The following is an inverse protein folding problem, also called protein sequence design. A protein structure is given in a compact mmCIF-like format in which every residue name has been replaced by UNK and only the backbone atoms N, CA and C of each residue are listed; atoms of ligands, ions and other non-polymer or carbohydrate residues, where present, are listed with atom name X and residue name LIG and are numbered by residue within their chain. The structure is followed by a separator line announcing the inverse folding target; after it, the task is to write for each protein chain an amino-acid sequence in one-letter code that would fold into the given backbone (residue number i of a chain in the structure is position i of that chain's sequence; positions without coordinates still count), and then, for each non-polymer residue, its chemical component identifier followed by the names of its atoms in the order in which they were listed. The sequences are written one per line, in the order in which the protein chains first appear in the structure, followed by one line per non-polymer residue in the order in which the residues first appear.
data_IF_757500694577
#
_entry.id   IF_757500694577
#
_cell.length_a   1.000
_cell.length_b   1.000
_cell.length_c   1.000
_cell.angle_alpha   90.00
_cell.angle_beta   90.00
_cell.angle_gamma   90.00
#
_symmetry.space_group_name_H-M   'P 1'
#
loop_
_entity.id
_entity.type
_entity.pdbx_description
1 polymer ?
#
# COMPACT_ATOMS: atom_id res chain seq x y z
N UNK A 1 -7.45 -2.98 22.62
CA UNK A 1 -7.90 -1.24 22.48
C UNK A 1 -6.49 -0.91 23.18
N UNK A 2 -6.13 0.16 24.28
CA UNK A 2 -4.89 1.02 24.58
C UNK A 2 -3.71 0.57 24.45
N UNK A 3 -3.41 -0.79 24.59
CA UNK A 3 -1.87 -1.06 24.30
C UNK A 3 -1.50 -1.18 22.98
N UNK A 4 -2.74 -1.68 21.71
CA UNK A 4 -2.06 -1.26 20.66
C UNK A 4 -2.02 0.18 20.76
N UNK A 5 -2.63 1.01 20.79
CA UNK A 5 -2.76 2.17 20.61
C UNK A 5 -1.24 2.83 21.13
N UNK A 6 -1.08 2.85 21.95
CA UNK A 6 0.76 3.26 22.66
C UNK A 6 1.40 2.76 21.77
N UNK A 7 1.64 1.20 21.57
CA UNK A 7 2.56 0.61 20.96
C UNK A 7 2.89 1.51 19.47
N UNK A 8 1.44 1.94 18.79
CA UNK A 8 1.57 2.15 17.44
C UNK A 8 2.01 3.64 16.99
N UNK A 9 1.46 4.31 18.30
CA UNK A 9 1.74 5.56 18.30
C UNK A 9 3.12 5.63 18.53
N UNK A 10 3.90 5.11 19.27
CA UNK A 10 5.54 5.09 19.59
C UNK A 10 6.11 4.59 18.52
N UNK A 11 5.38 3.85 17.80
CA UNK A 11 6.23 3.34 16.10
C UNK A 11 5.79 4.26 15.34
N UNK A 12 5.15 5.09 15.03
CA UNK A 12 4.79 6.30 14.22
C UNK A 12 5.76 7.65 14.54
N UNK A 13 5.69 8.07 15.68
CA UNK A 13 7.05 8.73 16.76
C UNK A 13 8.16 8.36 16.13
N UNK A 14 8.60 6.84 16.63
CA UNK A 14 9.99 6.62 15.87
C UNK A 14 10.42 6.96 14.36
N UNK A 15 9.41 6.59 13.96
CA UNK A 15 9.44 6.40 12.12
C UNK A 15 9.56 8.13 11.67
N UNK A 16 8.78 8.97 12.61
CA UNK A 16 8.67 10.33 12.27
C UNK A 16 10.42 10.77 12.63
N UNK A 17 10.88 10.36 14.03
CA UNK A 17 12.30 10.80 14.43
C UNK A 17 13.21 9.82 13.60
N UNK A 18 13.14 8.85 12.71
CA UNK A 18 13.89 8.30 12.07
C UNK A 18 13.98 9.12 10.78
N UNK A 19 13.17 9.31 9.72
CA UNK A 19 12.87 10.52 9.18
C UNK A 19 13.44 11.91 8.98
N UNK A 20 13.58 11.94 10.74
CA UNK A 20 14.11 13.69 10.49
C UNK A 20 15.42 13.33 10.77
N UNK A 21 16.04 12.21 11.42
CA UNK A 21 17.49 11.79 11.66
C UNK A 21 18.18 11.54 9.85
N UNK A 22 17.68 11.18 9.09
CA UNK A 22 18.01 11.14 7.64
C UNK A 22 17.77 12.23 6.71
N UNK A 23 17.40 13.89 6.93
CA UNK A 23 17.53 14.62 6.17
C UNK A 23 18.47 15.88 7.00
N UNK A 24 19.83 16.09 5.89
CA UNK A 24 21.28 16.46 6.71
C UNK A 24 20.63 18.11 6.96
N UNK A 25 19.53 18.93 6.84
CA UNK A 25 19.31 20.62 7.48
C UNK A 25 17.86 20.63 7.55
N UNK A 26 17.55 20.36 9.34
CA UNK A 26 16.20 20.94 9.16
C UNK A 26 16.26 21.63 10.49
N UNK A 27 15.42 22.84 10.82
CA UNK A 27 15.27 24.10 11.65
C UNK A 27 14.46 23.53 13.12
N UNK A 28 15.51 22.92 13.78
CA UNK A 28 14.14 22.32 15.45
C UNK A 28 14.07 22.77 15.86
N UNK A 29 13.37 24.28 16.63
CA UNK A 29 12.36 25.27 16.76
C UNK A 29 11.01 24.64 15.79
N UNK A 30 11.06 24.62 14.32
CA UNK A 30 9.68 24.64 13.51
C UNK A 30 9.11 23.27 13.83
N UNK A 31 9.80 22.28 14.54
CA UNK A 31 9.60 20.78 14.56
C UNK A 31 9.01 20.41 15.88
N UNK A 32 9.78 21.39 16.99
CA UNK A 32 9.13 21.24 18.95
C UNK A 32 8.10 22.34 18.52
N UNK A 33 8.04 22.82 17.66
CA UNK A 33 6.22 23.75 17.25
C UNK A 33 5.58 22.77 16.61
N UNK A 34 5.81 22.01 15.85
CA UNK A 34 4.76 21.11 15.21
C UNK A 34 4.64 19.68 16.57
N UNK A 35 5.67 19.01 16.94
CA UNK A 35 5.36 18.41 18.05
C UNK A 35 3.97 18.98 19.15
N UNK A 36 5.01 19.97 19.63
CA UNK A 36 3.47 20.65 20.91
C UNK A 36 2.09 21.40 20.10
N UNK A 37 2.67 21.49 18.94
CA UNK A 37 0.91 21.30 18.08
C UNK A 37 0.30 20.50 18.11
N UNK A 38 0.97 18.92 17.44
CA UNK A 38 0.21 18.17 17.72
C UNK A 38 -0.31 17.33 18.63
N UNK A 39 0.33 17.77 20.05
CA UNK A 39 0.39 17.55 21.46
C UNK A 39 -0.92 18.07 22.00
N UNK A 40 -0.96 19.75 21.43
CA UNK A 40 -1.53 20.50 22.22
C UNK A 40 -3.13 20.15 21.57
N UNK A 41 -3.04 19.90 20.19
CA UNK A 41 -4.37 19.45 19.10
C UNK A 41 -4.44 18.11 19.87
N UNK A 42 -3.95 16.96 20.51
CA UNK A 42 -4.22 15.94 20.69
C UNK A 42 -4.71 16.38 22.44
N UNK A 43 -4.38 17.41 22.90
CA UNK A 43 -4.95 17.72 24.73
C UNK A 43 -6.50 18.22 24.29
N UNK A 44 -6.88 19.29 23.02
CA UNK A 44 -8.30 19.40 22.70
C UNK A 44 -8.81 18.90 21.65
N UNK A 45 -8.44 16.82 21.96
CA UNK A 45 -9.05 16.18 21.31
C UNK A 45 -10.77 16.28 21.64
N UNK A 46 -11.63 16.35 20.09
CA UNK A 46 -12.57 16.21 20.01
C UNK A 46 -12.36 14.62 19.56
N UNK A 47 -13.23 13.43 20.09
CA UNK A 47 -12.72 12.03 20.00
C UNK A 47 -12.46 11.64 18.52
N UNK A 48 -12.82 12.13 17.63
CA UNK A 48 -12.47 12.25 15.54
C UNK A 48 -11.46 13.20 15.15
N UNK A 49 -10.50 13.51 16.41
CA UNK A 49 -9.02 14.21 15.04
C UNK A 49 -8.56 13.06 14.58
N UNK A 50 -8.53 13.50 13.67
CA UNK A 50 -7.96 12.20 12.60
C UNK A 50 -6.91 12.85 11.71
N UNK A 51 -5.50 12.25 12.15
CA UNK A 51 -4.57 13.12 10.73
C UNK A 51 -5.13 12.65 9.19
N UNK A 52 -4.99 13.53 8.51
CA UNK A 52 -5.57 12.73 6.75
C UNK A 52 -4.05 13.19 6.21
N UNK A 53 -2.33 13.07 6.74
CA UNK A 53 -1.69 13.24 6.17
C UNK A 53 -0.93 11.32 5.55
N UNK A 54 -0.53 11.10 4.51
CA UNK A 54 -0.28 9.58 4.23
C UNK A 54 0.92 9.43 5.45
N UNK A 55 1.66 10.11 5.80
CA UNK A 55 2.90 10.16 6.91
C UNK A 55 2.02 9.26 7.86
N UNK A 56 0.66 9.62 8.59
CA UNK A 56 0.05 8.86 9.30
C UNK A 56 -0.84 7.32 8.98
N UNK A 57 -0.38 6.81 7.48
CA UNK A 57 -0.32 5.79 7.63
C UNK A 57 0.61 4.59 8.15
N UNK A 58 0.30 3.33 8.54
CA UNK A 58 1.07 2.43 9.03
C UNK A 58 0.66 0.82 8.85
N UNK A 59 2.32 0.44 8.53
CA UNK A 59 2.36 -0.74 7.96
C UNK A 59 1.83 -1.25 6.78
N UNK A 60 1.27 -2.25 6.09
CA UNK A 60 0.68 -2.45 4.71
C UNK A 60 -0.55 -1.63 5.07
N UNK A 61 -1.20 -0.67 5.46
CA UNK A 61 -1.84 0.83 4.68
C UNK A 61 -1.20 1.86 4.25
N UNK A 62 0.18 1.47 4.20
CA UNK A 62 0.96 2.67 3.44
C UNK A 62 1.75 1.57 2.06
N UNK A 63 1.21 0.26 1.86
CA UNK A 63 1.73 0.02 0.22
C UNK A 63 1.57 0.69 -0.73
N UNK A 64 0.06 1.04 -0.95
CA UNK A 64 -0.20 1.60 -2.43
C UNK A 64 -0.81 2.81 -1.99
N UNK A 65 -0.67 3.72 -2.96
CA UNK A 65 -1.97 5.17 -2.96
C UNK A 65 -2.84 4.55 -3.86
N UNK A 66 -4.50 4.45 -3.17
CA UNK A 66 -5.41 4.20 -3.27
C UNK A 66 -6.26 5.76 -3.40
N UNK A 67 -7.17 5.75 -4.29
CA UNK A 67 -7.80 7.60 -4.57
C UNK A 67 -8.78 6.87 -3.22
N UNK A 68 -9.32 8.16 -2.52
CA UNK A 68 -9.90 8.26 -1.88
C UNK A 68 -10.36 7.06 -0.54
N UNK A 69 -9.51 6.93 -0.17
CA UNK A 69 -9.23 5.82 1.39
C UNK A 69 -9.29 6.71 2.29
N UNK A 70 -10.39 6.14 3.47
CA UNK A 70 -10.45 6.26 4.39
C UNK A 70 -8.79 6.38 5.26
N UNK A 71 -8.57 7.65 6.05
CA UNK A 71 -7.14 6.94 7.08
C UNK A 71 -7.65 5.73 7.89
N UNK A 72 -6.92 4.92 7.71
CA UNK A 72 -7.10 3.39 9.09
C UNK A 72 -7.37 3.71 10.44
N UNK A 73 -7.04 5.07 10.96
CA UNK A 73 -6.99 5.66 12.40
C UNK A 73 -8.86 5.68 12.34
N UNK A 74 -9.31 5.97 11.40
CA UNK A 74 -10.70 6.78 11.37
C UNK A 74 -11.32 5.01 11.47
N UNK A 75 -11.20 4.05 10.78
CA UNK A 75 -11.78 2.70 10.75
C UNK A 75 -11.28 2.12 11.75
N UNK A 76 -10.12 1.92 12.66
CA UNK A 76 -10.31 1.55 13.76
C UNK A 76 -10.50 1.72 14.69
N UNK A 77 -11.55 2.66 14.75
CA UNK A 77 -11.84 4.05 16.05
C UNK A 77 -13.46 3.45 15.95
N UNK A 78 -13.96 3.32 14.51
CA UNK A 78 -15.36 2.99 14.47
C UNK A 78 -15.67 1.63 14.80
N UNK A 79 -14.61 0.77 14.36
CA UNK A 79 -14.69 -0.66 14.27
C UNK A 79 -14.62 -1.21 15.88
N UNK A 80 -13.48 -0.44 16.46
CA UNK A 80 -13.66 -0.59 18.22
C UNK A 80 -14.82 -0.19 18.93
N UNK A 81 -15.08 0.79 18.43
CA UNK A 81 -16.51 1.30 19.50
C UNK A 81 -17.98 0.47 18.63
N UNK A 82 -18.02 0.06 17.64
CA UNK A 82 -19.15 -0.31 17.13
C UNK A 82 -19.02 -1.94 16.78
N UNK A 83 -18.11 -2.79 16.52
CA UNK A 83 -18.00 -4.18 16.83
C UNK A 83 -16.64 -4.89 17.95
N UNK A 84 -17.41 -6.54 18.43
CA UNK A 84 -16.74 -7.23 19.17
C UNK A 84 -15.39 -8.25 18.12
N UNK A 85 -14.53 -8.70 18.92
CA UNK A 85 -14.01 -9.21 18.14
C UNK A 85 -14.29 -11.01 17.64
N UNK A 86 -14.06 -11.08 16.51
CA UNK A 86 -14.75 -12.63 16.05
C UNK A 86 -16.02 -12.10 15.30
N UNK A 87 -16.79 -10.69 15.00
CA UNK A 87 -17.84 -10.57 14.56
C UNK A 87 -17.23 -10.13 13.06
N UNK A 88 -18.46 -10.00 12.15
CA UNK A 88 -18.36 -10.18 10.42
C UNK A 88 -18.45 -8.43 10.15
N UNK A 89 -17.42 -7.98 9.62
CA UNK A 89 -17.46 -6.74 9.22
C UNK A 89 -17.19 -6.75 7.38
N UNK A 90 -18.37 -5.89 6.48
CA UNK A 90 -18.40 -5.65 5.28
C UNK A 90 -18.16 -4.49 4.87
N UNK A 91 -17.16 -4.33 3.68
CA UNK A 91 -16.93 -3.24 2.70
C UNK A 91 -17.42 -3.75 1.17
N UNK A 92 -18.08 -2.79 1.17
CA UNK A 92 -18.90 -3.29 -0.19
C UNK A 92 -18.25 -2.53 -0.91
N UNK A 93 -17.35 -1.64 -0.87
CA UNK A 93 -16.35 -1.23 -2.07
C UNK A 93 -14.85 -0.84 -1.18
N UNK A 94 -14.54 -2.09 -1.30
CA UNK A 94 -13.08 -2.51 -0.74
C UNK A 94 -12.04 -1.35 -1.06
N UNK A 95 -11.82 -0.48 -2.07
CA UNK A 95 -11.05 0.27 -2.91
C UNK A 95 -9.35 -0.12 -2.57
N UNK A 96 -8.74 0.07 -1.40
CA UNK A 96 -7.60 0.45 -0.65
C UNK A 96 -7.28 -0.27 0.21
N UNK A 97 -8.60 -0.90 0.70
CA UNK A 97 -8.52 -1.86 1.88
C UNK A 97 -8.12 -1.85 3.38
N UNK A 98 -8.58 -0.22 3.62
CA UNK A 98 -7.95 0.35 4.91
C UNK A 98 -9.39 -0.65 6.05
N UNK A 99 -10.47 -1.06 5.36
CA UNK A 99 -11.16 -1.80 6.27
C UNK A 99 -11.27 -2.88 6.44
N UNK A 100 -10.65 -3.72 5.91
CA UNK A 100 -10.73 -4.93 6.02
C UNK A 100 -9.30 -5.46 6.76
N UNK A 101 -7.98 -4.55 6.13
CA UNK A 101 -7.20 -4.54 6.71
C UNK A 101 -6.53 -4.57 8.26
N UNK A 102 -7.46 -3.39 8.48
CA UNK A 102 -7.75 -2.67 10.32
C UNK A 102 -9.21 -4.28 10.90
N UNK A 103 -9.60 -4.63 10.23
CA UNK A 103 -10.60 -6.03 10.67
C UNK A 103 -9.70 -7.37 11.16
N UNK A 104 -8.63 -7.37 9.99
CA UNK A 104 -7.52 -8.72 9.85
C UNK A 104 -6.89 -8.42 11.71
N UNK A 105 -6.54 -6.93 11.82
CA UNK A 105 -5.67 -6.25 12.97
C UNK A 105 -5.98 -6.44 14.30
N UNK A 106 -7.35 -6.33 14.35
CA UNK A 106 -8.49 -6.44 15.43
C UNK A 106 -9.03 -7.69 15.52
N UNK A 107 -8.48 -8.82 14.77
CA UNK A 107 -9.51 -10.05 14.81
C UNK A 107 -10.82 -10.09 14.79
N UNK A 108 -11.07 -9.44 13.55
CA UNK A 108 -12.59 -9.45 13.39
C UNK A 108 -12.76 -10.29 11.70
N UNK A 109 -13.70 -10.66 11.67
CA UNK A 109 -13.61 -11.52 10.37
C UNK A 109 -14.30 -10.26 8.63
N UNK A 110 -13.98 -10.21 8.09
CA UNK A 110 -14.30 -9.37 7.22
C UNK A 110 -14.46 -9.90 5.36
N UNK A 111 -15.40 -9.15 4.94
CA UNK A 111 -15.59 -9.31 3.51
C UNK A 111 -15.43 -7.79 2.64
N UNK A 112 -14.75 -7.81 2.04
CA UNK A 112 -14.33 -6.89 1.13
C UNK A 112 -15.01 -7.02 -1.10
N UNK A 113 -16.11 -6.40 -1.20
CA UNK A 113 -16.41 -6.62 -2.39
C UNK A 113 -15.50 -5.25 -3.07
N UNK A 114 -15.37 -5.17 -4.41
CA UNK A 114 -15.13 -3.86 -5.54
C UNK A 114 -14.90 -4.65 -6.85
N UNK A 115 -15.55 -4.06 -7.90
CA UNK A 115 -15.42 -4.39 -9.49
C UNK A 115 -14.20 -4.45 -9.97
N UNK A 116 -13.16 -3.48 -9.15
CA UNK A 116 -11.98 -2.95 -9.88
C UNK A 116 -10.72 -4.00 -8.80
N UNK A 117 -10.11 -5.04 -10.10
CA UNK A 117 -9.24 -5.90 -10.14
C UNK A 117 -8.22 -5.50 -9.32
N UNK A 118 -7.27 -4.05 -9.79
CA UNK A 118 -6.41 -3.83 -8.79
C UNK A 118 -6.83 -3.58 -7.80
N UNK A 119 -8.07 -2.97 -6.92
CA UNK A 119 -8.28 -2.65 -5.46
C UNK A 119 -8.72 -4.03 -4.82
N UNK A 120 -8.88 -4.99 -5.20
CA UNK A 120 -9.26 -6.35 -4.69
C UNK A 120 -7.67 -7.06 -4.46
N UNK A 121 -6.27 -6.82 -5.94
CA UNK A 121 -5.23 -6.79 -5.59
C UNK A 121 -4.32 -6.67 -3.88
N UNK A 122 -4.79 -4.99 -4.29
CA UNK A 122 -4.15 -4.27 -3.40
C UNK A 122 -4.59 -4.40 -1.89
N UNK A 123 -5.75 -5.03 -1.68
CA UNK A 123 -6.95 -5.18 -0.53
C UNK A 123 -5.97 -6.59 -0.31
N UNK A 124 -5.88 -7.49 -0.98
CA UNK A 124 -5.72 -9.19 -0.72
C UNK A 124 -4.27 -9.10 -0.22
N UNK A 125 -3.35 -8.21 -0.60
CA UNK A 125 -1.59 -7.94 -0.37
C UNK A 125 -1.68 -7.40 1.27
N UNK A 126 -2.41 -6.52 1.11
CA UNK A 126 -2.22 -5.55 2.26
C UNK A 126 -3.03 -6.23 3.81
N UNK A 127 -4.35 -6.92 3.56
CA UNK A 127 -4.97 -7.91 4.49
C UNK A 127 -4.28 -9.47 5.09
N UNK A 128 -3.19 -9.69 3.96
CA UNK A 128 -3.28 -11.05 4.02
C UNK A 128 -1.87 -11.57 4.14
N UNK A 129 -1.39 -11.57 5.67
CA UNK A 129 -0.03 -11.49 6.30
C UNK A 129 0.44 -13.12 5.41
N UNK A 130 1.64 -12.76 5.00
CA UNK A 130 2.82 -13.21 4.43
C UNK A 130 4.14 -13.46 4.94
N UNK A 131 4.59 -14.27 4.70
CA UNK A 131 6.47 -14.52 5.21
C UNK A 131 6.91 -14.20 4.23
N UNK A 132 7.52 -13.32 4.15
CA UNK A 132 9.14 -12.85 3.32
C UNK A 132 10.01 -13.05 3.57
N UNK A 133 11.10 -14.00 2.99
CA UNK A 133 12.86 -13.64 3.46
C UNK A 133 13.38 -12.71 3.02
N UNK A 134 14.85 -11.91 3.59
CA UNK A 134 15.55 -11.45 2.58
C UNK A 134 16.39 -11.88 0.87
N UNK A 135 16.25 -13.28 1.53
CA UNK A 135 16.39 -13.54 0.17
C UNK A 135 15.75 -14.04 -0.70
N UNK A 136 14.73 -13.99 -0.24
CA UNK A 136 13.23 -13.75 -1.55
C UNK A 136 13.63 -12.48 -2.00
N UNK A 137 13.81 -11.20 -1.31
CA UNK A 137 13.82 -9.90 -2.20
C UNK A 137 15.46 -9.90 -2.56
N UNK A 138 16.52 -10.26 -2.04
CA UNK A 138 17.46 -9.99 -2.78
C UNK A 138 18.08 -10.71 -4.17
N UNK A 139 17.53 -12.19 -4.20
CA UNK A 139 17.65 -12.93 -5.26
C UNK A 139 17.02 -12.26 -6.48
N UNK A 140 15.46 -12.17 -6.23
CA UNK A 140 14.57 -11.25 -7.09
C UNK A 140 15.30 -10.24 -7.61
N UNK A 141 15.88 -8.87 -7.21
CA UNK A 141 16.34 -7.92 -7.26
C UNK A 141 17.70 -8.29 -7.68
N UNK A 142 18.39 -8.84 -7.62
CA UNK A 142 19.26 -9.34 -8.51
C UNK A 142 19.44 -9.89 -10.09
N UNK A 143 18.07 -10.60 -10.36
CA UNK A 143 18.36 -11.04 -11.92
C UNK A 143 17.76 -9.62 -12.55
N UNK A 144 16.53 -9.16 -11.99
CA UNK A 144 16.16 -7.76 -12.29
C UNK A 144 17.35 -7.22 -12.79
N UNK A 145 18.48 -6.48 -11.86
CA UNK A 145 19.11 -5.63 -12.09
C UNK A 145 20.52 -5.93 -12.61
N UNK A 146 20.45 -7.40 -13.30
CA UNK A 146 21.27 -7.81 -14.49
C UNK A 146 21.17 -7.54 -15.57
N UNK A 147 19.90 -8.03 -15.77
CA UNK A 147 19.05 -7.64 -16.83
C UNK A 147 19.11 -6.46 -17.11
N UNK A 148 18.96 -5.15 -16.10
CA UNK A 148 18.59 -4.06 -16.75
C UNK A 148 19.96 -3.52 -17.31
N UNK A 149 21.30 -3.92 -16.92
CA UNK A 149 22.68 -3.78 -17.49
C UNK A 149 22.78 -4.18 -18.21
N UNK A 150 22.46 -5.41 -18.64
CA UNK A 150 22.56 -5.83 -20.70
C UNK A 150 21.89 -4.82 -21.19
N UNK A 151 20.34 -4.59 -20.87
CA UNK A 151 19.94 -3.78 -21.88
C UNK A 151 20.06 -2.21 -21.99
N UNK A 152 21.01 -1.93 -20.70
CA UNK A 152 21.92 -0.36 -20.96
C UNK A 152 23.15 -0.52 -22.11
N UNK A 153 23.62 -1.55 -22.11
CA UNK A 153 24.30 -1.51 -22.87
C UNK A 153 23.98 -2.24 -24.56
N UNK A 154 22.71 -2.68 -24.47
CA UNK A 154 22.54 -3.10 -26.06
C UNK A 154 21.65 -2.27 -26.38
N UNK A 155 21.67 -2.28 -28.12
CA UNK A 155 20.88 -1.56 -29.18
C UNK A 155 19.34 -1.97 -28.56
N UNK A 156 18.16 -0.94 -29.01
CA UNK A 156 17.04 -1.24 -28.30
C UNK A 156 15.95 -2.34 -29.06
N UNK A 157 16.77 -2.21 -30.40
CA UNK A 157 16.41 -3.54 -31.35
C UNK A 157 16.24 -5.10 -30.92
N UNK A 158 17.20 -4.97 -30.22
CA UNK A 158 17.42 -6.89 -29.15
C UNK A 158 16.39 -6.78 -27.87
N UNK A 159 15.21 -5.73 -27.68
CA UNK A 159 14.71 -6.04 -26.44
C UNK A 159 13.68 -6.87 -26.61
N UNK A 160 13.51 -7.93 -25.59
CA UNK A 160 12.19 -8.97 -25.78
C UNK A 160 11.14 -8.48 -25.08
N UNK A 161 11.50 -7.57 -24.14
CA UNK A 161 10.06 -7.91 -23.27
C UNK A 161 8.94 -6.92 -23.29
N UNK A 162 8.01 -7.55 -23.54
CA UNK A 162 6.43 -7.14 -23.52
C UNK A 162 6.33 -5.33 -22.87
N UNK A 163 6.10 -4.73 -23.71
CA UNK A 163 5.78 -3.13 -23.73
C UNK A 163 3.77 -3.25 -23.71
N UNK A 164 3.35 -2.92 -22.87
CA UNK A 164 1.70 -2.96 -23.11
C UNK A 164 1.89 -1.70 -23.85
N UNK A 165 0.36 -2.03 -24.98
CA UNK A 165 -0.37 -1.44 -25.55
C UNK A 165 -0.97 -0.29 -25.17
N UNK A 166 -0.44 0.67 -24.66
CA UNK A 166 -1.36 2.15 -24.25
C UNK A 166 -1.14 3.44 -24.90
N UNK A 167 -2.35 3.76 -25.14
CA UNK A 167 -2.76 5.37 -25.59
C UNK A 167 -1.38 5.90 -25.53
N UNK A 168 -1.46 6.55 -25.86
CA UNK A 168 0.04 7.54 -25.81
C UNK A 168 0.66 7.15 -25.17
N UNK A 169 1.75 6.10 -25.00
CA UNK A 169 2.52 5.73 -24.32
C UNK A 169 3.36 6.40 -23.77
N UNK A 170 4.17 6.99 -24.92
CA UNK A 170 5.41 7.86 -24.59
C UNK A 170 5.04 9.29 -24.65
N UNK A 171 4.14 9.33 -23.98
CA UNK A 171 3.86 11.20 -23.85
C UNK A 171 3.98 10.33 -22.08
N UNK A 172 3.19 9.59 -21.73
CA UNK A 172 2.82 9.44 -20.31
C UNK A 172 4.84 9.13 -19.59
N UNK A 173 5.42 8.35 -20.50
CA UNK A 173 6.60 7.56 -20.10
C UNK A 173 7.82 7.60 -20.49
N UNK A 174 9.24 8.00 -20.50
CA UNK A 174 10.28 7.86 -21.15
C UNK A 174 10.73 6.51 -21.71
N UNK A 175 11.08 6.53 -22.79
CA UNK A 175 11.38 5.25 -23.30
C UNK A 175 12.18 4.33 -22.32
N UNK A 176 13.23 4.69 -21.88
CA UNK A 176 14.12 4.20 -20.59
C UNK A 176 13.27 3.71 -19.64
N UNK A 177 12.19 4.08 -18.74
CA UNK A 177 11.38 3.60 -17.80
C UNK A 177 10.18 2.83 -18.44
N UNK A 178 10.00 2.66 -19.98
CA UNK A 178 8.88 1.89 -20.43
C UNK A 178 9.62 0.51 -20.56
N UNK A 179 11.24 0.52 -20.79
CA UNK A 179 11.88 -0.87 -20.50
C UNK A 179 12.14 -1.44 -19.47
N UNK A 180 12.47 -0.57 -18.32
CA UNK A 180 12.88 -1.01 -17.10
C UNK A 180 11.38 -1.63 -16.08
N UNK A 181 10.54 -0.99 -17.03
CA UNK A 181 9.00 -1.47 -15.80
C UNK A 181 8.85 -2.60 -17.29
N UNK A 182 8.51 -3.31 -18.22
CA UNK A 182 9.08 -3.97 -18.79
C UNK A 182 9.23 -5.64 -18.66
N UNK A 183 11.23 -5.08 -18.24
CA UNK A 183 12.09 -6.08 -17.25
C UNK A 183 11.32 -6.51 -16.11
N UNK A 184 11.12 -5.46 -15.30
CA UNK A 184 10.44 -6.03 -13.79
C UNK A 184 9.20 -6.50 -14.17
N UNK A 185 8.53 -6.06 -14.62
CA UNK A 185 6.72 -6.67 -14.77
C UNK A 185 6.82 -8.23 -15.38
N UNK A 186 8.20 -8.41 -16.07
CA UNK A 186 8.25 -9.81 -16.90
C UNK A 186 9.00 -10.99 -15.97
N UNK A 187 9.81 -9.83 -15.00
CA UNK A 187 10.24 -10.98 -13.83
C UNK A 187 9.20 -11.40 -12.83
N UNK A 188 8.35 -10.51 -12.32
CA UNK A 188 7.40 -10.75 -11.54
C UNK A 188 6.60 -11.65 -12.02
N UNK A 189 6.03 -11.24 -13.57
CA UNK A 189 4.75 -13.04 -13.60
C UNK A 189 5.70 -13.81 -13.70
N UNK A 190 6.61 -14.09 -14.09
CA UNK A 190 7.27 -15.42 -14.19
C UNK A 190 7.38 -16.14 -12.49
N UNK A 191 7.39 -15.70 -11.76
CA UNK A 191 7.51 -15.98 -10.44
C UNK A 191 5.76 -17.49 -10.06
N UNK A 192 6.58 -18.01 -9.94
CA UNK A 192 5.40 -19.44 -9.31
C UNK A 192 4.80 -18.92 -8.17
N UNK A 193 5.20 -18.64 -7.09
CA UNK A 193 4.71 -18.05 -5.69
C UNK A 193 3.67 -17.10 -5.87
N UNK A 194 2.52 -17.30 -5.56
CA UNK A 194 1.37 -16.11 -6.21
C UNK A 194 1.30 -14.87 -5.17
N UNK A 195 1.66 -15.48 -3.76
CA UNK A 195 2.03 -14.77 -2.89
C UNK A 195 2.71 -13.47 -2.84
N UNK A 196 3.76 -14.45 -3.16
CA UNK A 196 5.04 -13.12 -3.42
C UNK A 196 4.64 -12.09 -5.11
N UNK A 197 4.38 -12.87 -5.50
CA UNK A 197 3.84 -12.56 -7.30
C UNK A 197 3.01 -11.18 -7.05
N UNK A 198 2.07 -11.39 -5.90
CA UNK A 198 0.90 -10.49 -5.90
C UNK A 198 1.54 -8.97 -5.15
N UNK A 199 2.34 -9.63 -4.32
CA UNK A 199 3.03 -8.62 -3.38
C UNK A 199 3.52 -7.30 -3.66
N UNK A 200 4.91 -8.31 -5.06
CA UNK A 200 5.60 -7.23 -5.66
C UNK A 200 4.97 -6.58 -7.19
N UNK A 201 3.62 -7.34 -7.30
CA UNK A 201 2.89 -6.84 -8.21
C UNK A 201 2.16 -5.20 -7.26
N UNK A 202 1.60 -5.21 -6.41
CA UNK A 202 1.78 -4.34 -5.78
C UNK A 202 3.01 -2.98 -5.20
N UNK A 203 3.50 -3.42 -4.96
CA UNK A 203 4.69 -2.73 -4.95
C UNK A 203 5.14 -2.09 -6.42
N UNK A 204 5.16 -2.67 -7.35
CA UNK A 204 5.51 -2.54 -8.38
C UNK A 204 4.20 -1.41 -8.96
N UNK A 205 3.13 -1.76 -8.59
CA UNK A 205 1.86 -0.57 -9.15
C UNK A 205 1.77 0.15 -8.60
N UNK A 206 2.09 0.94 -7.41
CA UNK A 206 2.71 1.80 -6.35
C UNK A 206 3.69 2.69 -6.98
N UNK A 207 4.48 2.60 -7.93
CA UNK A 207 5.92 3.31 -8.66
C UNK A 207 5.25 3.59 -9.36
N UNK A 208 4.33 3.23 -10.13
CA UNK A 208 4.06 3.39 -11.81
C UNK A 208 4.06 5.40 -11.88
N UNK A 209 3.17 5.94 -10.85
CA UNK A 209 3.17 7.04 -11.17
C UNK A 209 4.01 7.89 -10.80
N UNK A 210 5.17 7.48 -9.94
CA UNK A 210 6.29 8.61 -9.43
C UNK A 210 7.15 8.15 -10.84
N UNK A 211 7.29 7.37 -11.43
CA UNK A 211 8.01 7.25 -12.58
C UNK A 211 8.10 7.63 -13.52
N UNK A 212 6.27 7.46 -13.79
CA UNK A 212 5.90 8.67 -15.56
C UNK A 212 5.63 9.63 -15.14
N UNK A 213 5.05 10.54 -16.51
CA UNK A 213 5.57 12.29 -16.53
C UNK A 213 4.04 12.49 -15.99
N UNK A 214 3.19 11.58 -15.32
CA UNK A 214 1.95 12.09 -14.21
C UNK A 214 2.61 12.83 -13.53
N UNK A 215 1.27 13.91 -12.97
CA UNK A 215 1.74 14.83 -11.90
C UNK A 215 1.59 13.78 -10.69
N UNK A 216 2.18 13.81 -9.61
CA UNK A 216 1.24 12.99 -8.63
C UNK A 216 0.81 13.68 -7.79
N UNK A 217 -0.20 12.76 -6.91
CA UNK A 217 -0.99 12.97 -5.71
C UNK A 217 -2.60 13.82 -6.14
N UNK A 218 -2.58 13.99 -7.53
CA UNK A 218 -3.89 14.66 -7.64
C UNK A 218 -4.69 13.65 -8.44
N UNK A 219 -6.31 13.56 -8.25
CA UNK A 219 -6.86 12.11 -8.62
C UNK A 219 -6.77 12.31 -10.52
N UNK A 220 -6.96 13.27 -11.02
CA UNK A 220 -6.74 13.29 -12.81
C UNK A 220 -5.28 12.68 -13.11
N UNK A 221 -5.47 11.88 -14.21
CA UNK A 221 -4.01 12.10 -15.30
C UNK A 221 -3.98 12.94 -16.10
N UNK A 222 -3.17 14.07 -15.52
CA UNK A 222 -2.11 15.42 -15.85
C UNK A 222 -1.01 14.85 -16.17
N UNK A 223 -0.35 15.18 -17.51
CA UNK A 223 1.19 15.43 -17.39
C UNK A 223 1.91 16.75 -16.58
N UNK A 224 2.85 16.26 -16.12
CA UNK A 224 4.09 17.57 -15.59
C UNK A 224 4.91 17.84 -16.52
N UNK A 225 5.11 18.45 -17.28
CA UNK A 225 5.97 18.51 -18.15
C UNK A 225 7.14 19.31 -17.62
N UNK A 226 8.79 18.25 -18.04
CA UNK A 226 9.98 18.24 -17.25
C UNK A 226 9.96 18.18 -15.69
N UNK A 227 9.31 16.72 -15.66
CA UNK A 227 9.04 16.40 -14.05
C UNK A 227 10.51 15.24 -14.14
N UNK A 228 11.41 15.89 -13.19
CA UNK A 228 12.59 14.58 -12.64
C UNK A 228 11.86 13.76 -12.36
N UNK A 229 12.20 12.74 -13.51
CA UNK A 229 11.88 11.02 -13.08
C UNK A 229 12.98 10.26 -12.26
N UNK A 230 12.92 9.91 -11.36
CA UNK A 230 13.77 9.31 -10.81
C UNK A 230 14.39 7.51 -11.19
N UNK A 231 15.10 7.08 -10.83
CA UNK A 231 15.30 5.56 -11.40
C UNK A 231 14.53 4.76 -10.81
N UNK A 232 13.66 4.19 -11.89
CA UNK A 232 12.95 3.14 -11.51
C UNK A 232 13.26 2.03 -10.83
N UNK A 233 14.25 1.57 -11.05
CA UNK A 233 14.75 -0.10 -10.40
C UNK A 233 15.30 0.76 -8.90
N UNK A 234 15.68 1.60 -8.98
CA UNK A 234 15.93 2.59 -7.01
C UNK A 234 15.04 2.49 -6.80
N UNK A 235 14.18 3.33 -7.14
CA UNK A 235 12.66 3.30 -6.73
C UNK A 235 11.37 2.06 -6.13
N UNK A 236 11.68 1.32 -7.20
CA UNK A 236 11.29 0.05 -6.82
C UNK A 236 12.03 -0.95 -5.88
N UNK A 237 12.86 -1.03 -5.71
CA UNK A 237 13.68 -1.92 -4.68
C UNK A 237 13.58 -1.39 -3.45
N UNK A 238 13.87 0.51 -3.23
CA UNK A 238 13.10 0.93 -1.79
C UNK A 238 11.54 0.82 -1.31
N UNK A 239 10.87 0.70 -2.40
CA UNK A 239 9.62 0.60 -1.98
C UNK A 239 9.18 -0.96 -1.46
N UNK A 240 10.18 -2.05 -2.36
CA UNK A 240 10.09 -3.69 -1.98
C UNK A 240 10.27 -3.95 -0.25
N UNK A 241 11.65 -3.25 -0.25
CA UNK A 241 12.23 -3.07 1.00
C UNK A 241 11.55 -2.91 2.33
N UNK A 242 11.24 -1.18 2.10
CA UNK A 242 10.44 -0.85 3.35
C UNK A 242 8.82 -1.63 2.80
N UNK A 243 8.24 -2.11 2.34
CA UNK A 243 7.21 -3.15 2.30
C UNK A 243 7.60 -4.32 3.25
N UNK A 244 8.63 -5.30 2.76
CA UNK A 244 8.93 -5.95 3.67
C UNK A 244 8.87 -5.80 5.11
N UNK A 245 9.68 -4.91 5.64
CA UNK A 245 9.59 -4.70 7.13
C UNK A 245 7.99 -4.28 7.43
N UNK A 246 7.53 -3.58 6.82
CA UNK A 246 6.16 -3.20 7.34
C UNK A 246 5.48 -4.63 7.41
N UNK A 247 5.33 -5.82 5.99
CA UNK A 247 4.54 -6.85 5.90
C UNK A 247 5.45 -8.07 7.47
N UNK A 248 6.59 -7.61 7.42
CA UNK A 248 6.86 -8.19 8.65
C UNK A 248 6.43 -8.38 10.21
N UNK A 249 6.43 -6.63 10.25
CA UNK A 249 5.78 -6.50 11.77
C UNK A 249 3.65 -6.60 11.09
N UNK A 250 3.42 -6.80 10.01
CA UNK A 250 1.79 -6.61 10.20
C UNK A 250 2.09 -8.53 10.53
N UNK A 251 2.86 -8.92 9.72
CA UNK A 251 2.76 -10.85 9.88
C UNK A 251 2.69 -11.02 11.43
N UNK A 252 3.82 -10.24 12.62
CA UNK A 252 4.15 -10.43 13.87
C UNK A 252 3.20 -10.30 14.75
N UNK A 253 2.23 -9.30 14.49
CA UNK A 253 1.08 -8.55 14.91
C UNK A 253 -0.20 -9.60 14.63
N UNK A 254 -0.58 -10.73 13.42
CA UNK A 254 -1.57 -10.65 13.06
C UNK A 254 -1.46 -12.19 12.90
N UNK A 255 -0.10 -13.23 13.15
CA UNK A 255 0.02 -15.06 13.42
C UNK A 255 -0.60 -15.18 13.75
N UNK A 256 -1.21 -14.79 15.04
CA UNK A 256 -2.05 -15.32 16.14
C UNK A 256 -3.95 -14.86 15.91
N UNK A 257 -4.08 -14.65 15.05
CA UNK A 257 -5.59 -13.89 14.31
C UNK A 257 -6.11 -14.87 13.87
N UNK A 258 -7.27 -15.69 14.34
CA UNK A 258 -7.74 -16.77 12.89
C UNK A 258 -8.85 -15.84 12.52
N UNK A 259 -8.95 -14.88 12.34
CA UNK A 259 -10.13 -13.95 11.40
C UNK A 259 -9.94 -14.57 10.14
N UNK A 260 -10.75 -14.77 9.45
CA UNK A 260 -11.44 -14.40 8.09
C UNK A 260 -11.17 -13.28 7.02
N UNK A 261 -10.74 -13.52 6.26
CA UNK A 261 -10.67 -12.20 5.16
C UNK A 261 -10.72 -12.49 3.68
N UNK A 262 -12.11 -12.49 3.02
CA UNK A 262 -12.71 -12.69 1.73
C UNK A 262 -12.94 -11.61 1.05
N UNK A 263 -12.52 -11.84 -0.07
CA UNK A 263 -12.46 -10.58 -0.88
C UNK A 263 -12.74 -11.20 -2.12
N UNK A 264 -14.19 -10.30 -3.05
CA UNK A 264 -14.62 -10.26 -4.21
C UNK A 264 -14.82 -9.46 -5.23
N UNK A 265 -14.13 -9.96 -6.26
CA UNK A 265 -14.18 -8.96 -7.32
C UNK A 265 -15.76 -9.14 -7.74
N UNK A 266 -16.61 -8.37 -7.55
CA UNK A 266 -17.80 -8.29 -7.82
C UNK A 266 -18.39 -7.30 -8.19
N UNK A 267 -19.93 -7.02 -8.71
CA UNK A 267 -20.97 -6.29 -8.99
C UNK A 267 -21.63 -6.15 -7.75
N UNK A 268 -21.41 -5.06 -6.41
CA UNK A 268 -22.11 -4.91 -5.14
C UNK A 268 -23.64 -5.19 -5.30
N UNK A 269 -24.17 -4.85 -6.55
CA UNK A 269 -25.44 -4.72 -6.70
C UNK A 269 -26.32 -6.20 -6.20
N UNK A 270 -25.23 -6.88 -6.62
CA UNK A 270 -25.48 -8.75 -6.86
C UNK A 270 -25.15 -9.19 -5.41
N UNK A 271 -24.98 -8.51 -4.21
CA UNK A 271 -24.04 -8.65 -3.48
C UNK A 271 -24.76 -10.09 -2.53
N UNK A 272 -26.60 -9.82 -2.73
CA UNK A 272 -26.68 -10.85 -2.39
C UNK A 272 -26.90 -12.52 -2.77
N UNK A 273 -25.71 -12.41 -3.78
CA UNK A 273 -25.79 -13.93 -4.07
C UNK A 273 -24.45 -14.36 -3.14
N UNK A 274 -23.76 -13.40 -2.67
CA UNK A 274 -22.31 -13.80 -1.80
C UNK A 274 -22.21 -13.30 -0.38
N UNK A 275 -22.76 -12.69 0.21
CA UNK A 275 -23.63 -12.24 1.01
C UNK A 275 -24.71 -12.66 1.77
N UNK A 276 -24.98 -13.35 2.69
CA UNK A 276 -26.10 -14.28 3.26
C UNK A 276 -26.71 -12.88 4.21
N UNK A 277 -27.85 -12.92 4.12
CA UNK A 277 -29.01 -11.84 4.56
C UNK A 277 -29.05 -12.13 6.05
N UNK A 278 -28.88 -10.89 6.85
CA UNK A 278 -28.64 -10.71 8.32
C UNK A 278 -27.44 -11.58 8.67
N UNK A 279 -26.60 -11.52 8.06
CA UNK A 279 -25.38 -12.05 8.81
C UNK A 279 -24.34 -11.11 8.81
N UNK A 280 -23.73 -10.05 8.86
CA UNK A 280 -22.82 -8.39 9.01
C UNK A 280 -23.45 -8.15 10.29
N UNK A 281 -22.55 -7.92 10.83
CA UNK A 281 -22.54 -7.50 12.45
C UNK A 281 -22.07 -5.61 12.14
N UNK A 282 -21.04 -5.57 11.52
CA UNK A 282 -20.63 -3.80 11.15
C UNK A 282 -20.64 -3.58 9.45
N UNK A 283 -21.14 -2.46 9.06
CA UNK A 283 -20.81 -2.19 7.18
C UNK A 283 -20.00 -0.68 7.74
N UNK A 284 -18.53 -0.84 6.90
CA UNK A 284 -17.79 0.33 6.84
C UNK A 284 -17.17 0.61 5.30
N UNK A 285 -17.80 1.83 4.59
CA UNK A 285 -17.43 2.08 3.23
C UNK A 285 -17.20 3.65 3.25
N UNK A 286 -16.48 3.53 2.37
CA UNK A 286 -16.19 4.94 1.46
C UNK A 286 -16.82 6.12 1.00
#
# INVERSE_FOLDING_TARGET
GIELDEKYFNICIERIKKSIKEKKEFNSNKIYDNIKNIEDRYKKIDEWFIPRDRDSYYLTNDFHPYFAAFPPQLVRKVMEKYSKKGELILDPFVGGGSAITEAKLLNRDSIGIDISPLAILISKVKSHPIKITESDISSFLSVIKDDLQKYKQLHYEEFIYEIPELTNIDKWFIKEVQFQLAIIKHHISCLQNENLRDFLLVGFSSIIRKVSNAKNAEQHLCIKKGKNIPDTFSIFSKKISLMKDQMQQYYDLTKSNNSMVKLYQFDTRKMKDIVKKESIDLIITS
#
